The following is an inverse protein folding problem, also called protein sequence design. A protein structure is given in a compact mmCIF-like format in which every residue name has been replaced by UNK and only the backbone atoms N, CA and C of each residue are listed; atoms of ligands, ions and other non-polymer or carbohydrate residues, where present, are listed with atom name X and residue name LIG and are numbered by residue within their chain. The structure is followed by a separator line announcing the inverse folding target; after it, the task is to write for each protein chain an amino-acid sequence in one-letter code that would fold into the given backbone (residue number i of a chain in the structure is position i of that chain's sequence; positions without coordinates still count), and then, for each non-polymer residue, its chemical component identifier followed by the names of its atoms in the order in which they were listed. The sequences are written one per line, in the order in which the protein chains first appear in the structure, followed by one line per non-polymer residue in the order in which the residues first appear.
data_IF_194275137134
#
_entry.id   IF_194275137134
#
_cell.length_a   1.000
_cell.length_b   1.000
_cell.length_c   1.000
_cell.angle_alpha   90.00
_cell.angle_beta   90.00
_cell.angle_gamma   90.00
#
_symmetry.space_group_name_H-M   'P 1'
#
loop_
_entity.id
_entity.type
_entity.pdbx_description
1 polymer ?
#
# COMPACT_ATOMS: atom_id res chain seq x y z
N UNK A 1 8.73 -11.87 5.42
CA UNK A 1 7.30 -12.49 5.60
C UNK A 1 6.37 -10.93 5.98
N UNK A 2 5.41 -11.96 4.62
CA UNK A 2 4.14 -10.79 4.78
C UNK A 2 3.42 -11.24 5.71
N UNK A 3 2.33 -10.33 6.32
CA UNK A 3 1.39 -10.44 7.54
C UNK A 3 0.63 -9.14 7.46
N UNK A 4 -0.97 -10.21 7.86
CA UNK A 4 -1.72 -9.08 7.56
C UNK A 4 -2.36 -8.63 8.90
N UNK A 5 -3.24 -7.80 9.62
CA UNK A 5 -4.20 -7.79 10.50
C UNK A 5 -5.65 -6.75 10.27
N UNK A 6 -6.40 -6.96 11.07
CA UNK A 6 -7.65 -5.73 11.37
C UNK A 6 -7.40 -4.24 11.38
N UNK A 7 -7.19 -3.68 10.45
CA UNK A 7 -7.48 -1.83 10.78
C UNK A 7 -7.90 -1.87 12.01
N UNK A 8 -8.06 -0.37 12.47
CA UNK A 8 -8.71 0.49 13.52
C UNK A 8 -9.65 1.25 12.68
N UNK A 9 -9.66 1.44 11.14
CA UNK A 9 -10.63 2.10 10.28
C UNK A 9 -11.49 1.22 9.54
N UNK A 10 -12.50 1.53 9.57
CA UNK A 10 -13.50 0.55 8.58
C UNK A 10 -13.19 0.84 6.98
N UNK A 11 -13.20 -0.39 6.35
CA UNK A 11 -12.84 -0.13 4.88
C UNK A 11 -11.11 -0.11 5.13
N UNK A 12 -10.57 -0.84 5.55
CA UNK A 12 -9.01 -0.96 5.75
C UNK A 12 -8.15 -2.25 6.31
N UNK A 13 -6.93 -2.64 5.84
CA UNK A 13 -6.47 -3.86 6.38
C UNK A 13 -5.03 -3.12 6.69
N UNK A 14 -3.84 -3.41 8.03
CA UNK A 14 -2.95 -3.45 8.26
C UNK A 14 -2.37 -4.58 7.79
N UNK A 15 -1.01 -4.28 7.13
CA UNK A 15 -0.07 -5.38 6.31
C UNK A 15 1.58 -4.76 6.87
N UNK A 16 1.99 -5.86 6.67
CA UNK A 16 3.73 -5.80 6.98
C UNK A 16 4.12 -6.62 6.28
N UNK A 17 5.32 -6.23 5.59
CA UNK A 17 6.07 -7.17 4.57
C UNK A 17 7.53 -6.76 5.19
N UNK A 18 8.41 -7.48 5.40
CA UNK A 18 10.03 -7.61 5.82
C UNK A 18 10.22 -8.97 4.26
N UNK A 19 10.50 -8.08 3.37
CA UNK A 19 11.28 -9.30 2.33
C UNK A 19 12.49 -9.96 2.93
N UNK A 20 12.49 -11.29 2.36
CA UNK A 20 13.92 -12.53 2.89
C UNK A 20 14.72 -12.19 1.89
N UNK A 21 14.67 -11.42 0.33
CA UNK A 21 15.59 -10.93 -0.78
C UNK A 21 15.33 -10.25 -1.69
N UNK A 22 16.06 -9.33 -2.62
CA UNK A 22 15.81 -8.11 -3.26
C UNK A 22 15.30 -8.55 -4.51
N UNK A 23 14.10 -9.09 -4.40
CA UNK A 23 13.70 -9.88 -5.58
C UNK A 23 12.21 -9.01 -6.49
N UNK A 24 12.35 -8.47 -7.55
CA UNK A 24 10.90 -7.46 -7.50
C UNK A 24 10.11 -8.26 -7.40
N UNK A 25 9.18 -7.24 -6.59
CA UNK A 25 7.35 -6.90 -6.31
C UNK A 25 6.66 -6.84 -7.49
N UNK A 26 5.35 -7.55 -7.42
CA UNK A 26 4.49 -6.76 -8.16
C UNK A 26 3.39 -6.55 -7.47
N UNK A 27 2.70 -5.44 -7.39
CA UNK A 27 1.47 -4.78 -7.44
C UNK A 27 0.57 -4.64 -8.54
N UNK A 28 -0.75 -5.31 -8.52
CA UNK A 28 -1.43 -5.58 -9.13
C UNK A 28 -2.51 -4.54 -9.10
N UNK A 29 -3.17 -3.87 -10.30
CA UNK A 29 -4.32 -3.17 -10.51
C UNK A 29 -5.59 -3.74 -10.05
N UNK A 30 -5.81 -3.21 -8.69
CA UNK A 30 -6.91 -4.35 -7.86
C UNK A 30 -7.85 -2.82 -7.54
N UNK A 31 -7.41 -2.03 -7.73
CA UNK A 31 -8.43 -0.75 -7.49
C UNK A 31 -8.16 -0.03 -5.85
N UNK A 32 -7.44 -0.78 -4.68
CA UNK A 32 -6.95 -0.46 -3.76
C UNK A 32 -6.26 0.78 -3.70
N UNK A 33 -6.12 1.62 -2.75
CA UNK A 33 -5.30 2.36 -2.39
C UNK A 33 -4.42 1.96 -0.96
N UNK A 34 -2.86 2.18 -1.31
CA UNK A 34 -1.72 1.99 0.09
C UNK A 34 -1.43 3.02 0.75
N UNK A 35 -1.53 3.39 1.91
CA UNK A 35 -0.85 4.34 2.49
C UNK A 35 0.32 3.40 3.22
N UNK A 36 1.93 3.88 2.78
CA UNK A 36 2.92 3.10 2.40
C UNK A 36 4.22 3.57 3.68
N UNK A 37 4.78 2.80 5.05
CA UNK A 37 6.25 3.66 5.24
C UNK A 37 7.06 2.67 5.05
N UNK A 38 8.16 3.20 4.84
CA UNK A 38 9.21 2.79 4.27
C UNK A 38 10.35 3.74 4.67
N UNK A 39 11.50 3.52 5.34
CA UNK A 39 12.61 4.10 5.51
C UNK A 39 12.76 5.73 6.63
N UNK A 40 11.64 5.68 6.94
CA UNK A 40 11.27 6.86 7.92
C UNK A 40 10.53 7.65 6.81
N UNK A 41 9.88 7.45 5.90
CA UNK A 41 8.82 8.07 4.72
C UNK A 41 7.66 7.52 4.31
N UNK A 42 6.67 8.32 4.49
CA UNK A 42 4.97 8.13 3.70
C UNK A 42 5.22 8.19 2.56
N UNK A 43 4.42 7.34 1.59
CA UNK A 43 4.55 7.13 0.34
C UNK A 43 2.82 6.79 0.57
N UNK A 44 1.93 7.21 -0.68
CA UNK A 44 0.75 6.84 -1.22
C UNK A 44 0.86 5.77 -2.47
N UNK A 45 0.16 5.25 -2.76
CA UNK A 45 0.12 4.75 -3.80
C UNK A 45 -1.20 3.61 -4.36
N UNK A 46 -1.70 4.04 -5.46
CA UNK A 46 -3.08 3.65 -6.34
C UNK A 46 -3.70 4.48 -6.49
N UNK A 47 -5.43 4.67 -6.63
CA UNK A 47 -5.52 3.07 -7.15
C UNK A 47 -5.16 2.68 -8.34
N UNK A 48 -4.26 1.73 -8.19
CA UNK A 48 -3.38 1.71 -9.60
C UNK A 48 -4.36 0.71 -10.81
N UNK A 49 -4.04 1.83 -11.96
CA UNK A 49 -5.27 1.51 -13.38
C UNK A 49 -3.68 0.11 -13.77
N UNK A 50 -2.73 0.35 -13.65
CA UNK A 50 -1.68 -0.56 -14.46
C UNK A 50 -1.06 -1.36 -13.32
N UNK A 51 -0.31 -2.82 -13.74
CA UNK A 51 0.68 -3.28 -12.84
C UNK A 51 1.84 -2.39 -12.58
N UNK A 52 2.19 -2.51 -11.28
CA UNK A 52 3.69 -1.59 -10.77
C UNK A 52 4.55 -2.49 -10.28
N UNK A 53 6.11 -2.72 -10.72
CA UNK A 53 6.74 -3.68 -10.56
C UNK A 53 7.21 -2.68 -9.52
N UNK A 54 8.00 -2.80 -8.14
CA UNK A 54 8.65 -2.35 -6.95
C UNK A 54 9.82 -2.92 -7.27
N UNK A 55 11.15 -2.30 -6.57
CA UNK A 55 12.32 -2.10 -7.00
C UNK A 55 12.22 -3.08 -5.24
N UNK A 56 13.00 -3.49 -5.16
CA UNK A 56 13.13 -5.02 -4.15
C UNK A 56 13.99 -4.34 -3.02
N UNK A 57 13.27 -3.66 -2.12
CA UNK A 57 13.80 -2.79 -1.58
C UNK A 57 14.06 -4.17 -0.10
N UNK A 58 15.90 -4.02 0.71
CA UNK A 58 15.83 -4.95 1.88
C UNK A 58 15.06 -4.28 2.70
N UNK A 59 14.36 -3.39 3.09
CA UNK A 59 13.93 -2.68 4.68
C UNK A 59 12.40 -3.70 4.69
N UNK A 60 11.80 -3.13 6.12
CA UNK A 60 10.61 -3.95 6.72
C UNK A 60 9.68 -2.83 5.52
N UNK A 61 8.61 -3.01 5.12
CA UNK A 61 7.60 -2.21 4.80
C UNK A 61 6.51 -2.38 5.80
N UNK A 62 5.82 -0.89 6.13
CA UNK A 62 4.39 -1.54 6.74
C UNK A 62 3.83 -1.03 5.69
N UNK A 63 1.92 -0.87 5.80
CA UNK A 63 0.94 -0.08 5.01
C UNK A 63 -0.60 -0.38 5.85
N UNK A 64 -1.13 0.58 4.96
CA UNK A 64 -2.72 0.22 5.61
C UNK A 64 -3.28 0.41 4.15
N UNK A 65 -3.94 -0.55 4.01
CA UNK A 65 -4.79 -0.58 2.53
C UNK A 65 -6.26 -0.52 3.33
N UNK A 66 -6.49 0.50 1.58
CA UNK A 66 -7.82 0.99 1.23
C UNK A 66 -9.05 0.38 0.80
N UNK A 67 -9.58 -0.49 0.81
CA UNK A 67 -10.28 -1.15 0.05
C UNK A 67 -11.26 -0.02 -1.28
N UNK A 68 -11.33 -0.47 -2.44
CA UNK A 68 -11.53 0.75 -3.46
C UNK A 68 -12.45 1.88 -3.39
N UNK A 69 -12.46 2.89 -2.99
CA UNK A 69 -13.18 4.17 -2.89
C UNK A 69 -13.11 4.77 -1.35
N UNK A 70 -12.61 3.64 -0.47
CA UNK A 70 -12.50 4.38 0.83
C UNK A 70 -11.32 5.54 1.29
N UNK A 71 -10.14 5.57 0.45
CA UNK A 71 -9.20 6.38 0.59
C UNK A 71 -9.39 8.02 0.49
N UNK A 72 -9.76 8.57 -0.67
CA UNK A 72 -10.22 9.91 -1.18
C UNK A 72 -10.98 10.07 -0.39
N UNK A 73 -11.77 9.59 0.12
CA UNK A 73 -12.85 10.55 1.47
C UNK A 73 -11.99 10.80 2.44
N UNK A 74 -10.53 9.93 3.36
CA UNK A 74 -10.02 10.04 3.97
C UNK A 74 -8.82 11.12 3.86
N UNK A 75 -7.71 11.09 2.99
CA UNK A 75 -6.99 11.75 2.34
C UNK A 75 -7.52 13.28 2.25
N UNK A 76 -9.20 13.64 1.99
CA UNK A 76 -9.39 14.41 1.17
C UNK A 76 -9.20 14.81 0.07
N UNK A 77 -8.35 14.35 -0.77
CA UNK A 77 -8.43 14.53 -1.95
C UNK A 77 -8.58 13.23 -3.22
N UNK A 78 -9.39 13.36 -4.30
CA UNK A 78 -9.52 12.68 -5.35
C UNK A 78 -8.79 11.80 -5.47
N UNK A 79 -9.09 10.09 -5.71
CA UNK A 79 -8.27 9.32 -6.14
C UNK A 79 -7.17 9.48 -7.38
N UNK A 80 -7.54 10.40 -8.08
CA UNK A 80 -6.94 10.71 -9.71
C UNK A 80 -6.26 11.86 -9.62
N UNK A 81 -5.73 12.43 -8.09
CA UNK A 81 -5.04 13.55 -7.73
C UNK A 81 -3.82 13.33 -7.16
N UNK A 82 -3.64 11.87 -6.87
CA UNK A 82 -2.36 11.56 -6.38
C UNK A 82 -1.45 10.77 -7.57
#
# INVERSE_FOLDING_TARGET
MYAERASRLSGAVVWTNTPSGSGPGRVLPDGCMDLLWYDGRLLVAGPDTRAHVTEGGAGAWAGVRFYPGTAPALLGVPADAL
#
